data_IF_538376149067
#
_entry.id   IF_538376149067
#
_cell.length_a   1.000
_cell.length_b   1.000
_cell.length_c   1.000
_cell.angle_alpha   90.00
_cell.angle_beta   90.00
_cell.angle_gamma   90.00
#
_symmetry.space_group_name_H-M   'P 1'
#
loop_
_entity.id
_entity.type
_entity.pdbx_description
1 polymer ?
#
# COMPACT_ATOMS: atom_id res chain seq x y z
N UNK A 1 24.75 -2.30 -22.20
CA UNK A 1 23.24 -2.39 -21.82
C UNK A 1 23.25 -3.30 -20.66
N UNK A 2 23.29 -4.74 -20.29
CA UNK A 2 23.25 -5.13 -19.58
C UNK A 2 23.52 -4.71 -17.93
N UNK A 3 24.25 -3.94 -17.93
CA UNK A 3 24.94 -3.63 -16.51
C UNK A 3 24.20 -2.24 -15.87
N UNK A 4 23.51 -2.07 -16.94
CA UNK A 4 22.76 -0.16 -16.90
C UNK A 4 21.20 -0.50 -16.69
N UNK A 5 20.44 -1.68 -17.44
CA UNK A 5 19.26 -2.56 -16.65
C UNK A 5 19.69 -3.19 -15.53
N UNK A 6 20.53 -4.06 -15.17
CA UNK A 6 20.15 -4.51 -13.74
C UNK A 6 20.60 -3.45 -12.34
N UNK A 7 20.79 -2.34 -13.11
CA UNK A 7 21.19 -1.18 -12.03
C UNK A 7 19.68 -0.61 -11.88
N UNK A 8 19.28 -0.25 -13.10
CA UNK A 8 17.48 0.65 -13.00
C UNK A 8 16.79 -0.59 -12.28
N UNK A 9 16.62 -1.77 -12.33
CA UNK A 9 15.85 -2.46 -11.68
C UNK A 9 16.20 -2.74 -10.42
N UNK A 10 17.22 -2.17 -9.55
CA UNK A 10 17.79 -2.12 -8.45
C UNK A 10 16.99 -1.04 -7.82
N UNK A 11 17.03 0.06 -8.54
CA UNK A 11 16.65 1.81 -8.50
C UNK A 11 15.06 1.48 -7.87
N UNK A 12 14.54 0.86 -8.74
CA UNK A 12 13.37 0.76 -9.23
C UNK A 12 12.42 -0.47 -7.92
N UNK A 13 12.98 -1.08 -7.38
CA UNK A 13 13.01 -2.27 -6.31
C UNK A 13 13.31 -1.65 -5.04
N UNK A 14 14.19 -0.86 -5.17
CA UNK A 14 14.65 -0.06 -3.48
C UNK A 14 13.56 1.12 -3.51
N UNK A 15 12.73 2.07 -4.80
CA UNK A 15 11.86 3.19 -4.83
C UNK A 15 10.51 2.37 -4.22
N UNK A 16 10.33 1.12 -5.22
CA UNK A 16 8.95 0.00 -5.22
C UNK A 16 8.39 -0.33 -3.53
N UNK A 17 9.87 -0.60 -2.66
CA UNK A 17 10.05 -1.01 -1.39
C UNK A 17 9.38 0.43 -0.65
N UNK A 18 10.27 1.67 -0.74
CA UNK A 18 10.05 2.58 0.13
C UNK A 18 8.42 3.22 0.13
N UNK A 19 7.63 3.23 -1.38
CA UNK A 19 6.69 3.31 -1.67
C UNK A 19 5.48 2.40 -0.71
N UNK A 20 5.98 0.90 -0.88
CA UNK A 20 4.85 -0.05 -0.20
C UNK A 20 4.83 0.39 1.23
N UNK A 21 5.83 0.78 1.80
CA UNK A 21 6.08 1.35 3.31
C UNK A 21 5.42 2.57 3.59
N UNK A 22 4.95 3.21 3.04
CA UNK A 22 4.59 4.76 2.93
C UNK A 22 3.03 4.30 2.69
N UNK A 23 2.59 3.93 1.71
CA UNK A 23 1.45 3.51 1.56
C UNK A 23 0.92 2.32 2.92
N UNK A 24 1.69 1.46 3.66
CA UNK A 24 1.44 0.83 4.66
C UNK A 24 0.66 1.51 5.93
N UNK A 25 1.87 2.30 6.16
CA UNK A 25 1.70 3.45 6.92
C UNK A 25 0.53 4.21 7.04
N UNK A 26 0.65 4.83 5.50
CA UNK A 26 -0.68 5.69 5.52
C UNK A 26 -1.95 5.09 5.61
N UNK A 27 -2.09 4.25 5.17
CA UNK A 27 -3.49 3.14 5.40
C UNK A 27 -3.54 3.02 6.95
N UNK A 28 -2.47 2.64 7.92
CA UNK A 28 -2.83 2.27 9.08
C UNK A 28 -3.23 3.73 9.71
N UNK A 29 -2.79 5.24 9.17
CA UNK A 29 -3.06 6.31 9.91
C UNK A 29 -4.55 6.41 10.16
N UNK A 30 -5.15 6.16 8.78
CA UNK A 30 -6.41 6.16 7.89
C UNK A 30 -7.22 5.47 8.52
N UNK A 31 -7.13 4.09 8.58
CA UNK A 31 -8.00 2.86 8.72
C UNK A 31 -7.42 2.24 10.46
N UNK A 32 -6.71 2.70 11.09
CA UNK A 32 -6.06 2.38 12.02
C UNK A 32 -5.91 0.72 12.51
N UNK A 33 -6.99 -0.28 13.65
CA UNK A 33 -6.20 -1.12 14.04
C UNK A 33 -6.94 -2.15 12.47
N UNK A 34 -7.60 -1.57 12.30
CA UNK A 34 -8.47 -2.68 10.46
C UNK A 34 -7.41 -2.79 9.44
N UNK A 35 -6.18 -2.38 9.71
CA UNK A 35 -4.77 -2.67 8.46
C UNK A 35 -3.92 -2.95 9.44
N UNK A 36 -3.63 -4.91 8.65
CA UNK A 36 -2.39 -5.21 9.61
C UNK A 36 -1.46 -5.79 8.23
N UNK A 37 -0.19 -5.76 8.72
CA UNK A 37 0.81 -5.85 7.85
C UNK A 37 1.22 -7.65 7.84
N UNK A 38 1.52 -8.17 7.05
CA UNK A 38 2.17 -9.69 7.30
C UNK A 38 3.98 -9.53 6.91
N UNK A 39 4.20 -10.54 7.37
CA UNK A 39 5.94 -10.98 7.17
C UNK A 39 6.29 -10.64 5.81
N UNK A 40 5.53 -11.06 4.57
CA UNK A 40 6.10 -10.60 3.35
C UNK A 40 5.53 -9.11 2.71
N UNK A 41 5.38 -8.49 3.17
CA UNK A 41 5.17 -6.87 3.49
C UNK A 41 3.73 -6.85 2.28
N UNK A 42 2.65 -7.85 2.39
CA UNK A 42 1.47 -7.89 1.72
C UNK A 42 0.43 -6.73 3.14
N UNK A 43 -0.32 -6.02 2.61
CA UNK A 43 -0.90 -5.38 3.69
C UNK A 43 -2.64 -6.07 3.28
N UNK A 44 -3.22 -6.07 4.78
CA UNK A 44 -4.68 -6.13 4.56
C UNK A 44 -5.45 -5.77 5.22
N UNK A 45 -6.48 -5.48 4.95
CA UNK A 45 -7.74 -4.45 5.37
C UNK A 45 -8.90 -5.12 6.03
N UNK A 46 -9.07 -5.30 7.10
CA UNK A 46 -9.85 -6.30 7.91
C UNK A 46 -11.17 -5.40 8.48
N UNK A 47 -12.30 -6.09 8.37
CA UNK A 47 -13.92 -5.93 9.00
C UNK A 47 -14.40 -4.81 7.87
N UNK A 48 -15.98 -5.24 7.71
CA UNK A 48 -17.06 -4.63 6.95
C UNK A 48 -16.84 -3.17 7.03
N UNK A 49 -16.78 -2.47 8.29
CA UNK A 49 -16.40 -0.83 8.71
C UNK A 49 -15.69 -0.23 7.74
N UNK A 50 -14.84 -0.47 7.75
CA UNK A 50 -13.16 -0.51 7.54
C UNK A 50 -13.71 -0.32 5.88
N UNK A 51 -13.76 -1.08 4.68
CA UNK A 51 -14.42 -1.39 3.57
C UNK A 51 -15.07 -0.35 3.23
N UNK A 52 -16.65 -0.26 4.25
CA UNK A 52 -17.64 0.38 3.64
C UNK A 52 -16.95 2.25 4.02
N UNK A 53 -16.37 2.44 5.13
CA UNK A 53 -15.59 3.64 5.35
C UNK A 53 -14.60 4.10 4.28
N UNK A 54 -14.29 2.99 3.30
CA UNK A 54 -12.80 3.50 2.18
C UNK A 54 -13.81 3.89 1.02
N UNK A 55 -15.20 3.29 0.91
CA UNK A 55 -16.11 3.61 -0.43
C UNK A 55 -16.93 4.73 -0.23
N UNK A 56 -17.21 5.41 1.39
CA UNK A 56 -17.95 5.95 1.58
C UNK A 56 -17.40 7.73 2.30
N UNK A 57 -16.08 7.83 2.29
CA UNK A 57 -15.07 8.59 2.43
C UNK A 57 -14.55 9.05 1.23
N UNK A 58 -14.53 10.59 0.78
CA UNK A 58 -14.23 10.24 -0.89
C UNK A 58 -12.24 10.73 -0.44
N UNK A 59 -12.05 11.33 0.66
CA UNK A 59 -10.81 11.42 1.37
C UNK A 59 -10.14 9.91 0.94
N UNK A 60 -10.82 8.52 1.47
CA UNK A 60 -9.92 7.05 1.31
C UNK A 60 -10.34 6.55 -0.09
N UNK A 61 -10.69 7.35 -1.21
CA UNK A 61 -11.50 6.47 -2.31
C UNK A 61 -10.09 6.26 -3.14
N UNK A 62 -8.40 6.65 -2.91
CA UNK A 62 -7.26 6.26 -3.58
C UNK A 62 -7.04 4.95 -2.91
N UNK A 63 -7.55 4.71 -1.92
CA UNK A 63 -7.63 3.20 -1.41
C UNK A 63 -8.10 2.48 -1.73
N UNK A 64 -9.62 2.67 -2.06
CA UNK A 64 -10.73 1.97 -3.38
C UNK A 64 -10.46 2.00 -4.90
N UNK A 65 -9.36 2.60 -5.07
CA UNK A 65 -8.36 2.62 -6.38
C UNK A 65 -7.64 1.48 -6.15
N UNK A 66 -7.16 1.18 -4.99
CA UNK A 66 -5.89 0.32 -5.09
C UNK A 66 -6.33 -1.61 -5.34
N UNK A 67 -7.66 -1.54 -5.39
CA UNK A 67 -8.41 -2.72 -5.34
C UNK A 67 -9.10 -3.33 -6.69
N UNK A 68 -8.49 -2.06 -7.74
CA UNK A 68 -9.35 -2.98 -9.17
C UNK A 68 -7.97 -3.01 -9.86
#
# INVERSE_FOLDING_TARGET
>A
MRGLEARATRIGARAAAVWRGRVAERLRDELGDAVREEADGRVTINGRRAVARVWADASLRWIGGMWR
#
